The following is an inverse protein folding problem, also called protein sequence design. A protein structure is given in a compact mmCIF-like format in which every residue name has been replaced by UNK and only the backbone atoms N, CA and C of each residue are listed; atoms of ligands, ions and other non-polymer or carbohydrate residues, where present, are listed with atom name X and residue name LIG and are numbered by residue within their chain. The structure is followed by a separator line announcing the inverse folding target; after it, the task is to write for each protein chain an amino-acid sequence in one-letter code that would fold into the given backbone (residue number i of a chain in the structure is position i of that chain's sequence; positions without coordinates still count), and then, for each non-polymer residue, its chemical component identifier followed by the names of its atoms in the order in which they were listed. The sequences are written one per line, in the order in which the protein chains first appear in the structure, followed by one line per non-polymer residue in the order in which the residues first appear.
data_IF_183563278690
#
_entry.id   IF_183563278690
#
_cell.length_a   1.000
_cell.length_b   1.000
_cell.length_c   1.000
_cell.angle_alpha   90.00
_cell.angle_beta   90.00
_cell.angle_gamma   90.00
#
_symmetry.space_group_name_H-M   'P 1'
#
loop_
_entity.id
_entity.type
_entity.pdbx_description
1 polymer ?
#
# COMPACT_ATOMS: atom_id res chain seq x y z
N UNK A 1 3.19 16.98 12.85
CA UNK A 1 1.77 17.27 11.66
C UNK A 1 1.77 16.16 11.45
N UNK A 2 0.11 15.71 10.84
CA UNK A 2 -0.39 14.69 10.46
C UNK A 2 0.26 14.05 8.64
N UNK A 3 1.01 14.93 7.96
CA UNK A 3 1.21 14.92 6.79
C UNK A 3 2.79 14.07 7.46
N UNK A 4 3.84 14.61 8.48
CA UNK A 4 4.89 13.66 8.93
C UNK A 4 4.28 12.57 8.43
N UNK A 5 3.63 11.43 9.35
CA UNK A 5 3.01 10.25 9.31
C UNK A 5 2.53 9.78 8.49
N UNK A 6 1.83 10.10 7.40
CA UNK A 6 2.05 9.82 5.86
C UNK A 6 3.24 9.89 5.35
N UNK A 7 3.58 10.84 5.27
CA UNK A 7 5.28 10.52 4.55
C UNK A 7 5.75 9.52 5.02
N UNK A 8 6.02 9.30 6.82
CA UNK A 8 6.83 7.93 7.56
C UNK A 8 6.09 7.00 6.78
N UNK A 9 4.76 6.38 6.51
CA UNK A 9 4.21 5.18 6.11
C UNK A 9 4.16 5.18 4.31
N UNK A 10 3.91 6.36 3.20
CA UNK A 10 3.69 6.40 2.07
C UNK A 10 4.79 6.82 1.82
N UNK A 11 6.47 6.55 1.63
CA UNK A 11 7.75 7.17 1.30
C UNK A 11 7.95 7.00 -0.32
N UNK A 12 7.00 6.24 -1.14
CA UNK A 12 6.72 6.20 -2.68
C UNK A 12 6.13 7.81 -2.86
N UNK A 13 5.48 8.65 -2.05
CA UNK A 13 5.22 9.80 -1.95
C UNK A 13 6.18 11.15 -2.53
N UNK A 14 7.38 10.75 -1.98
CA UNK A 14 8.24 11.39 -2.12
C UNK A 14 9.40 10.66 -3.20
N UNK A 15 9.29 9.88 -3.93
CA UNK A 15 10.29 9.38 -4.86
C UNK A 15 11.07 8.57 -4.46
N UNK A 16 10.92 8.27 -2.87
CA UNK A 16 11.22 7.20 -2.04
C UNK A 16 10.64 6.08 -2.55
N UNK A 17 12.03 4.56 -2.17
CA UNK A 17 11.60 3.27 -2.74
C UNK A 17 12.08 2.57 -1.49
N UNK A 18 11.14 1.52 -1.08
CA UNK A 18 10.82 -0.15 -0.04
C UNK A 18 11.87 -0.67 -0.57
N UNK A 19 12.51 -1.71 -0.09
CA UNK A 19 13.24 -2.99 -0.15
C UNK A 19 11.73 -3.73 -0.03
N UNK A 20 11.13 -4.41 -1.76
CA UNK A 20 9.99 -5.22 -1.99
C UNK A 20 10.34 -6.32 -1.93
N UNK A 21 10.30 -7.82 -2.45
CA UNK A 21 10.59 -8.67 -3.18
C UNK A 21 10.38 -8.56 -4.75
N UNK A 22 11.00 -8.95 -5.34
CA UNK A 22 11.34 -8.92 -7.16
C UNK A 22 10.61 -9.41 -7.78
N UNK A 23 9.80 -10.51 -7.04
CA UNK A 23 8.70 -11.20 -7.82
C UNK A 23 7.20 -10.06 -7.73
N UNK A 24 6.41 -10.17 -9.19
CA UNK A 24 5.39 -9.27 -8.57
C UNK A 24 4.26 -10.47 -8.02
N UNK A 25 3.30 -9.88 -7.03
CA UNK A 25 2.28 -10.58 -6.70
C UNK A 25 1.17 -10.83 -7.58
N UNK A 26 0.76 -12.09 -7.84
CA UNK A 26 -0.63 -11.80 -8.63
C UNK A 26 -1.75 -11.47 -8.52
N UNK A 27 -2.31 -10.78 -6.97
CA UNK A 27 -2.86 -10.30 -6.42
C UNK A 27 -3.09 -8.73 -6.71
N UNK A 28 -2.17 -8.05 -7.18
CA UNK A 28 -1.54 -6.99 -7.81
C UNK A 28 -2.73 -6.43 -8.90
N UNK A 29 -2.86 -7.87 -9.80
CA UNK A 29 -3.90 -7.47 -11.16
C UNK A 29 -5.51 -7.35 -10.55
N UNK A 30 -6.17 -7.83 -9.37
CA UNK A 30 -7.35 -7.78 -8.76
C UNK A 30 -7.73 -6.47 -8.68
N UNK A 31 -6.42 -6.11 -7.58
CA UNK A 31 -6.15 -4.45 -6.48
C UNK A 31 -6.42 -3.59 -7.95
N UNK A 32 -5.51 -3.99 -9.30
CA UNK A 32 -5.81 -3.12 -9.96
C UNK A 32 -7.28 -2.49 -10.73
N UNK A 33 -7.59 -4.28 -10.57
CA UNK A 33 -9.48 -4.37 -11.22
C UNK A 33 -10.58 -3.69 -10.86
N UNK A 34 -10.79 -3.76 -9.30
CA UNK A 34 -10.90 -3.23 -8.13
C UNK A 34 -11.18 -1.36 -8.12
N UNK A 35 -10.19 -1.00 -8.07
CA UNK A 35 -9.67 0.23 -8.18
C UNK A 35 -9.87 0.98 -9.54
N UNK A 36 -9.92 0.30 -10.87
CA UNK A 36 -10.62 1.02 -11.88
C UNK A 36 -12.13 1.01 -11.49
N UNK A 37 -12.12 -0.31 -11.22
CA UNK A 37 -14.23 0.51 -11.07
C UNK A 37 -14.71 0.84 -9.62
N UNK A 38 -13.94 1.50 -8.87
CA UNK A 38 -13.72 2.79 -7.70
C UNK A 38 -14.63 1.93 -6.73
N UNK A 39 -13.96 0.60 -7.06
CA UNK A 39 -14.86 -0.21 -5.03
C UNK A 39 -13.95 0.13 -4.28
N UNK A 40 -14.64 -0.09 -2.82
CA UNK A 40 -14.15 -0.22 -2.02
C UNK A 40 -14.07 -1.85 -1.63
N UNK A 41 -12.75 -2.39 -1.81
CA UNK A 41 -12.16 -3.63 -1.13
C UNK A 41 -11.61 -4.18 -0.36
N UNK A 42 -11.65 -5.17 0.42
CA UNK A 42 -11.24 -5.78 1.23
C UNK A 42 -10.23 -7.06 1.06
N UNK A 43 -8.47 -6.69 1.35
CA UNK A 43 -7.85 -8.03 1.02
C UNK A 43 -7.82 -8.59 2.49
N UNK A 44 -8.31 -9.53 2.61
CA UNK A 44 -7.98 -10.66 3.96
C UNK A 44 -7.37 -11.77 3.16
N UNK A 45 -7.14 -12.28 4.90
CA UNK A 45 -6.63 -13.95 5.03
C UNK A 45 -5.33 -13.75 6.05
N UNK A 46 -5.03 -14.85 6.16
CA UNK A 46 -4.07 -15.28 7.36
C UNK A 46 -2.28 -14.18 7.38
N UNK A 47 -2.07 -14.36 8.95
CA UNK A 47 -1.07 -13.26 9.07
C UNK A 47 0.19 -13.54 7.90
N UNK A 48 1.03 -12.36 8.09
CA UNK A 48 2.39 -12.74 7.57
C UNK A 48 2.00 -13.66 6.22
N UNK A 49 1.19 -13.80 5.02
CA UNK A 49 0.55 -14.27 3.21
C UNK A 49 1.28 -12.97 2.54
N UNK A 50 1.61 -11.76 2.92
CA UNK A 50 1.80 -10.96 1.93
C UNK A 50 1.31 -9.80 1.23
N UNK A 51 -0.11 -9.67 2.08
CA UNK A 51 -0.97 -8.73 2.03
C UNK A 51 -0.40 -7.21 1.58
N UNK A 52 0.45 -7.11 2.82
CA UNK A 52 1.30 -5.60 2.97
C UNK A 52 2.19 -5.52 1.71
N UNK A 53 2.62 -6.53 1.90
CA UNK A 53 3.93 -6.58 0.43
C UNK A 53 3.50 -6.18 -1.08
N UNK A 54 1.92 -7.25 -1.25
CA UNK A 54 1.47 -6.76 -2.28
C UNK A 54 0.71 -5.03 -2.33
N UNK A 55 0.50 -4.70 -1.40
CA UNK A 55 -0.45 -3.05 -1.39
C UNK A 55 0.64 -2.58 -1.68
N UNK A 56 2.03 -2.46 -1.23
CA UNK A 56 3.16 -1.91 -1.38
C UNK A 56 3.49 -2.00 -2.53
N UNK A 57 3.82 -2.97 -2.61
CA UNK A 57 4.38 -3.05 -4.20
C UNK A 57 3.32 -2.51 -5.24
N UNK A 58 1.80 -2.48 -5.32
CA UNK A 58 0.97 -1.64 -6.32
C UNK A 58 1.22 -0.32 -5.63
N UNK A 59 1.38 0.46 -4.58
CA UNK A 59 1.98 1.97 -4.09
C UNK A 59 2.95 2.22 -5.10
N UNK A 60 4.30 1.88 -5.14
CA UNK A 60 5.44 1.97 -5.77
C UNK A 60 5.46 1.79 -7.34
N UNK A 61 4.31 1.37 -7.75
CA UNK A 61 4.00 0.75 -9.58
C UNK A 61 3.14 1.83 -9.88
N UNK A 62 2.46 2.41 -8.91
CA UNK A 62 1.16 3.04 -9.50
C UNK A 62 1.65 4.25 -9.75
N UNK A 63 1.17 4.81 -11.03
CA UNK A 63 0.82 6.46 -11.58
C UNK A 63 0.11 6.97 -10.44
N UNK A 64 -1.20 6.78 -9.96
CA UNK A 64 -1.76 7.68 -8.90
C UNK A 64 -1.20 7.17 -7.86
N UNK A 65 -1.34 8.56 -6.98
CA UNK A 65 -0.73 9.07 -5.32
C UNK A 65 -1.48 8.04 -4.45
N UNK A 66 -0.90 6.93 -4.13
CA UNK A 66 -1.62 6.26 -2.93
C UNK A 66 -1.41 6.74 -1.63
N UNK A 67 -1.97 6.46 -0.81
CA UNK A 67 -1.74 6.96 0.78
C UNK A 67 -2.07 5.73 1.68
N UNK A 68 -0.70 5.11 2.35
CA UNK A 68 -0.87 4.10 3.31
C UNK A 68 -1.10 4.83 4.82
N UNK A 69 -2.00 3.88 5.45
CA UNK A 69 -2.10 4.39 6.70
C UNK A 69 -2.45 3.04 7.17
N UNK A 70 -1.07 3.24 8.75
CA UNK A 70 -1.17 2.20 9.33
C UNK A 70 -2.26 2.36 10.74
N UNK A 71 -2.96 1.90 10.86
CA UNK A 71 -4.17 1.79 12.01
C UNK A 71 -3.96 1.53 12.70
N UNK A 72 -2.84 0.93 13.40
CA UNK A 72 -2.01 0.84 15.16
C UNK A 72 -1.05 1.69 15.18
N UNK A 73 -0.89 2.64 14.45
CA UNK A 73 0.69 3.91 14.47
C UNK A 73 0.28 4.25 16.45
N UNK A 74 1.06 4.22 17.00
CA UNK A 74 1.13 4.69 18.21
C UNK A 74 1.07 6.32 18.20
N UNK A 75 1.37 7.10 17.38
CA UNK A 75 1.19 8.48 17.07
C UNK A 75 0.07 9.29 16.39
N UNK A 76 -0.61 8.02 15.83
CA UNK A 76 -2.09 8.54 15.70
C UNK A 76 -2.91 8.71 17.32
N UNK A 77 -3.35 9.40 17.89
CA UNK A 77 -3.84 9.26 19.16
C UNK A 77 -5.54 9.80 18.52
#
# INVERSE_FOLDING_TARGET
MVWDIIYKHSPWLVGRREELPEFRRDVIFDICEHLRRREVFILYGPRQTGKTVALKQYAQESNIPVIYILADDPEIR
#
